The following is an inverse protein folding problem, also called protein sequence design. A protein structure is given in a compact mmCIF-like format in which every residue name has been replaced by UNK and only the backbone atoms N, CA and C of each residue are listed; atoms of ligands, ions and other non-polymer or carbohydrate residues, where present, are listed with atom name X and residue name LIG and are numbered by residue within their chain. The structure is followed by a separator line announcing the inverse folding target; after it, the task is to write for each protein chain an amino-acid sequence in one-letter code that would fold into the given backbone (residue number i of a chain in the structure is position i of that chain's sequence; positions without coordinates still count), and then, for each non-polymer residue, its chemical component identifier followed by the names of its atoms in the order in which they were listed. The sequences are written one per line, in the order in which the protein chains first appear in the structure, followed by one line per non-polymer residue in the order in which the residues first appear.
data_IF_655841771108
#
_entry.id   IF_655841771108
#
_cell.length_a   1.000
_cell.length_b   1.000
_cell.length_c   1.000
_cell.angle_alpha   90.00
_cell.angle_beta   90.00
_cell.angle_gamma   90.00
#
_symmetry.space_group_name_H-M   'P 1'
#
loop_
_entity.id
_entity.type
_entity.pdbx_description
1 polymer ?
#
# COMPACT_ATOMS: atom_id res chain seq x y z
N UNK A 1 1.98 5.52 -14.03
CA UNK A 1 1.73 6.52 -12.84
C UNK A 1 0.16 5.30 -11.97
N UNK A 2 0.44 5.46 -10.84
CA UNK A 2 -0.68 4.86 -10.18
C UNK A 2 -1.22 5.89 -8.96
N UNK A 3 -2.75 5.35 -8.58
CA UNK A 3 -2.77 5.73 -6.86
C UNK A 3 -2.23 5.22 -6.23
N UNK A 4 -2.05 5.67 -5.04
CA UNK A 4 -0.85 5.20 -3.49
C UNK A 4 -1.58 6.66 -2.55
N UNK A 5 -2.29 4.93 -1.51
CA UNK A 5 -2.81 5.54 -0.20
C UNK A 5 -1.58 5.62 0.82
N UNK A 6 -1.11 6.79 1.68
CA UNK A 6 -0.41 6.43 2.35
C UNK A 6 -1.08 6.88 4.25
N UNK A 7 -1.20 6.05 4.85
CA UNK A 7 -1.89 6.29 5.88
C UNK A 7 -0.81 6.40 6.98
N UNK A 8 -0.14 7.25 7.95
CA UNK A 8 0.24 7.31 9.20
C UNK A 8 -0.03 8.51 9.95
N UNK A 9 -0.16 8.70 11.61
CA UNK A 9 -0.54 9.83 12.00
C UNK A 9 0.73 10.31 11.54
N UNK A 10 2.11 10.29 11.77
CA UNK A 10 3.23 11.50 11.71
C UNK A 10 3.04 12.23 10.26
N UNK A 11 2.66 13.15 10.54
CA UNK A 11 2.73 14.22 9.58
C UNK A 11 3.55 14.60 8.16
N UNK A 12 5.06 14.27 9.35
CA UNK A 12 6.12 14.25 8.51
C UNK A 12 6.38 13.42 7.00
N UNK A 13 5.86 12.34 7.86
CA UNK A 13 6.00 11.03 7.34
C UNK A 13 4.93 11.33 5.86
N UNK A 14 3.92 11.44 6.46
CA UNK A 14 2.99 11.67 5.02
C UNK A 14 3.12 12.93 4.03
N UNK A 15 3.76 13.98 4.59
CA UNK A 15 4.54 15.27 3.55
C UNK A 15 5.68 14.43 2.86
N UNK A 16 6.75 13.46 3.58
CA UNK A 16 7.36 13.35 2.68
C UNK A 16 6.94 12.26 1.22
N UNK A 17 6.12 11.04 1.91
CA UNK A 17 5.41 10.28 1.18
C UNK A 17 4.92 10.91 -0.26
N UNK A 18 3.97 11.90 0.53
CA UNK A 18 3.36 12.61 -0.48
C UNK A 18 4.05 13.29 -1.45
N UNK A 19 5.00 13.88 -1.09
CA UNK A 19 5.92 14.98 -1.90
C UNK A 19 6.89 13.69 -3.13
N UNK A 20 7.45 12.96 -2.73
CA UNK A 20 8.49 12.17 -2.87
C UNK A 20 7.47 11.16 -4.06
N UNK A 21 6.25 10.68 -4.16
CA UNK A 21 5.15 9.73 -5.21
C UNK A 21 4.87 10.99 -5.60
N UNK A 22 4.57 11.85 -5.76
CA UNK A 22 3.83 12.59 -6.65
C UNK A 22 5.06 13.21 -7.39
N UNK A 23 6.03 13.27 -7.27
CA UNK A 23 7.31 13.42 -8.23
C UNK A 23 7.70 12.56 -9.39
N UNK A 24 7.30 11.22 -8.21
CA UNK A 24 7.57 10.12 -9.85
C UNK A 24 6.46 9.95 -10.76
N UNK A 25 4.78 10.59 -10.54
CA UNK A 25 4.32 10.80 -11.46
C UNK A 25 3.13 10.18 -10.80
N UNK A 26 3.12 9.93 -9.49
CA UNK A 26 2.20 9.20 -8.54
C UNK A 26 0.60 9.80 -8.12
N UNK A 27 -0.45 9.84 -7.98
CA UNK A 27 -1.22 10.77 -7.59
C UNK A 27 -1.13 10.09 -5.84
N UNK A 28 -1.13 10.54 -5.26
CA UNK A 28 -1.38 10.42 -3.49
C UNK A 28 -2.32 11.15 -2.66
N UNK A 29 -3.10 10.10 -2.07
CA UNK A 29 -4.33 10.71 -1.12
C UNK A 29 -3.64 9.65 0.57
N UNK A 30 -3.94 10.81 1.11
CA UNK A 30 -3.58 10.43 2.77
C UNK A 30 -4.31 10.55 3.48
N UNK A 31 -4.17 9.80 4.92
CA UNK A 31 -4.94 9.74 5.81
C UNK A 31 -4.31 9.97 7.08
N UNK A 32 -4.92 10.47 8.12
CA UNK A 32 -3.91 11.02 9.32
C UNK A 32 -4.07 9.81 10.49
N UNK A 33 -5.38 9.14 10.27
CA UNK A 33 -5.42 7.81 11.28
C UNK A 33 -6.28 6.65 10.60
N UNK A 34 -6.23 5.57 11.34
CA UNK A 34 -6.86 4.27 10.89
C UNK A 34 -8.01 4.15 10.06
N UNK A 35 -9.50 4.94 10.58
CA UNK A 35 -11.06 5.04 10.00
C UNK A 35 -10.33 5.63 8.89
N UNK A 36 -9.57 6.26 8.64
CA UNK A 36 -10.08 7.33 7.42
C UNK A 36 -9.36 6.49 6.40
N UNK A 37 -8.27 5.88 6.81
CA UNK A 37 -7.53 4.92 5.92
C UNK A 37 -8.47 4.53 4.91
N UNK A 38 -9.27 3.39 5.87
CA UNK A 38 -10.08 2.81 5.82
C UNK A 38 -11.34 3.41 4.66
N UNK A 39 -11.47 4.57 5.06
CA UNK A 39 -12.47 4.74 4.09
C UNK A 39 -12.29 5.65 2.64
N UNK A 40 -11.14 6.17 2.61
CA UNK A 40 -10.49 6.76 1.77
C UNK A 40 -9.94 5.15 0.99
N UNK A 41 -9.50 4.09 1.71
CA UNK A 41 -9.31 2.66 0.44
C UNK A 41 -10.55 2.14 -0.13
N UNK A 42 -11.57 2.50 0.31
CA UNK A 42 -13.33 2.17 0.26
C UNK A 42 -13.31 2.95 -1.34
N UNK A 43 -12.92 4.58 -1.01
CA UNK A 43 -13.43 5.22 -1.58
C UNK A 43 -12.93 5.29 -2.87
N UNK A 44 -11.55 5.17 -2.95
CA UNK A 44 -10.37 5.52 -4.10
C UNK A 44 -10.22 4.34 -4.52
N UNK A 45 -10.03 3.59 -3.71
CA UNK A 45 -9.62 2.12 -4.42
C UNK A 45 -7.85 1.92 -4.61
N UNK A 46 -6.93 3.06 -3.95
CA UNK A 46 -5.73 2.69 -4.56
C UNK A 46 -4.94 1.70 -5.03
N UNK A 47 -3.82 1.74 -5.82
CA UNK A 47 -3.09 0.61 -6.53
C UNK A 47 -2.23 0.43 -5.23
N UNK A 48 -1.63 0.84 -4.29
CA UNK A 48 -1.14 0.77 -3.15
C UNK A 48 -1.08 1.00 -2.31
N UNK A 49 -1.31 0.82 -0.90
CA UNK A 49 -1.65 1.43 0.49
C UNK A 49 -0.42 1.26 1.34
N UNK A 50 0.23 2.42 1.21
CA UNK A 50 1.47 2.30 2.56
C UNK A 50 0.83 2.58 3.91
N UNK A 51 1.20 1.79 4.88
CA UNK A 51 0.23 1.62 6.23
C UNK A 51 1.33 1.44 7.84
N UNK A 52 1.02 2.03 8.34
CA UNK A 52 2.11 2.54 9.36
C UNK A 52 1.18 1.96 10.45
N UNK A 53 2.05 0.95 11.57
CA UNK A 53 1.40 0.07 12.48
C UNK A 53 0.60 0.88 13.82
N UNK A 54 1.27 1.76 14.26
CA UNK A 54 0.80 2.38 15.68
C UNK A 54 -0.07 3.98 14.73
N UNK A 55 -1.14 3.66 15.03
CA UNK A 55 -2.16 4.80 14.86
C UNK A 55 -2.96 5.39 16.41
N UNK A 56 -3.46 6.35 16.57
CA UNK A 56 -3.95 6.76 17.52
C UNK A 56 -5.50 6.29 17.73
N UNK A 57 -6.33 6.06 16.56
CA UNK A 57 -7.47 5.19 17.03
C UNK A 57 -7.68 3.60 16.82
N UNK A 58 -7.64 2.98 15.73
CA UNK A 58 -7.28 1.58 15.74
C UNK A 58 -5.69 1.77 14.91
N UNK A 59 -5.24 0.37 15.32
CA UNK A 59 -3.73 0.47 14.77
C UNK A 59 -3.42 -0.50 13.68
N UNK A 60 -2.78 -0.63 13.16
CA UNK A 60 -2.19 -0.88 11.18
C UNK A 60 -2.88 -1.74 11.21
N UNK A 61 -2.56 -3.09 11.93
CA UNK A 61 -2.71 -4.27 11.92
C UNK A 61 -4.64 -4.65 11.80
N UNK A 62 -5.37 -3.96 12.55
CA UNK A 62 -6.63 -3.34 11.99
C UNK A 62 -6.90 -3.16 10.87
N UNK A 63 -6.22 -2.59 10.58
CA UNK A 63 -6.64 -1.22 9.04
C UNK A 63 -6.61 -2.85 8.15
N UNK A 64 -5.48 -3.49 8.05
CA UNK A 64 -5.28 -4.31 7.10
C UNK A 64 -6.00 -5.29 7.01
N UNK A 65 -6.45 -5.94 8.03
CA UNK A 65 -7.75 -6.66 8.55
C UNK A 65 -8.69 -6.23 7.75
N UNK A 66 -9.21 -5.60 7.95
CA UNK A 66 -10.35 -4.60 6.98
C UNK A 66 -10.15 -4.74 5.37
N UNK A 67 -8.91 -3.83 5.10
CA UNK A 67 -8.50 -3.61 4.16
C UNK A 67 -8.48 -5.41 2.90
N UNK A 68 -8.21 -6.53 3.93
CA UNK A 68 -8.37 -7.90 3.24
C UNK A 68 -9.52 -8.17 3.18
N UNK A 69 -10.43 -7.84 4.10
CA UNK A 69 -12.07 -8.70 4.01
C UNK A 69 -12.50 -7.65 2.85
N UNK A 70 -12.09 -6.59 2.35
CA UNK A 70 -12.67 -5.88 1.23
C UNK A 70 -11.91 -6.16 -0.13
N UNK A 71 -10.55 -6.75 0.00
CA UNK A 71 -9.85 -7.05 -1.12
C UNK A 71 -8.65 -7.75 -0.73
N UNK A 72 -8.51 -9.12 -0.64
CA UNK A 72 -7.43 -10.45 -0.11
C UNK A 72 -6.36 -9.97 -0.80
N UNK A 73 -6.46 -9.31 -2.25
CA UNK A 73 -5.25 -9.21 -3.30
C UNK A 73 -4.56 -7.75 -3.33
N UNK A 74 -5.21 -6.71 -2.17
CA UNK A 74 -4.76 -5.18 -2.68
C UNK A 74 -3.52 -4.95 -1.70
N UNK A 75 -2.74 -4.65 -2.79
CA UNK A 75 -1.31 -4.47 -2.19
C UNK A 75 -0.93 -3.50 -1.42
N UNK A 76 -0.22 -3.89 -0.10
CA UNK A 76 -0.19 -3.13 1.26
C UNK A 76 1.49 -3.29 0.89
N UNK A 77 2.03 -2.08 1.73
CA UNK A 77 3.72 -1.76 2.42
C UNK A 77 3.15 -1.68 4.08
N UNK A 78 3.75 -2.05 4.98
CA UNK A 78 3.36 -1.80 6.21
C UNK A 78 5.02 -1.25 6.55
N UNK A 79 4.69 0.40 7.26
CA UNK A 79 6.07 0.93 7.60
C UNK A 79 6.58 0.31 8.93
N UNK A 80 7.54 -0.28 9.60
CA UNK A 80 8.18 -1.14 10.58
C UNK A 80 8.94 0.08 10.99
N UNK A 81 8.91 0.00 12.54
CA UNK A 81 10.02 0.52 13.36
C UNK A 81 10.28 -0.40 14.73
N UNK A 82 10.39 0.56 15.84
CA UNK A 82 10.76 -0.21 16.93
C UNK A 82 9.75 -1.13 17.57
N UNK A 83 10.19 -1.63 17.94
CA UNK A 83 8.72 -2.84 18.20
C UNK A 83 7.77 -3.25 17.89
N UNK A 84 7.54 -2.90 16.56
CA UNK A 84 7.01 -4.13 15.46
C UNK A 84 7.27 -5.30 15.21
N UNK A 85 7.91 -5.97 16.07
CA UNK A 85 8.74 -7.20 15.27
C UNK A 85 7.09 -7.98 15.08
N UNK A 86 6.46 -8.29 16.72
CA UNK A 86 5.57 -9.42 16.99
C UNK A 86 4.29 -8.97 16.00
N UNK A 87 3.88 -7.96 15.44
CA UNK A 87 2.64 -7.28 14.30
C UNK A 87 3.09 -7.59 13.15
N UNK A 88 4.77 -7.88 13.34
CA UNK A 88 4.91 -7.83 11.63
C UNK A 88 4.26 -9.75 11.14
N UNK A 89 4.48 -10.49 12.42
CA UNK A 89 4.42 -11.97 11.97
C UNK A 89 3.29 -12.01 11.93
N UNK A 90 2.11 -10.67 12.18
CA UNK A 90 0.71 -11.29 12.16
C UNK A 90 0.35 -10.39 10.94
N UNK A 91 0.66 -9.17 10.43
CA UNK A 91 0.87 -9.04 9.06
C UNK A 91 1.13 -9.68 7.80
N UNK A 92 2.48 -10.42 8.10
CA UNK A 92 2.75 -11.45 7.20
C UNK A 92 1.24 -12.82 7.29
N UNK A 93 0.85 -12.93 8.34
CA UNK A 93 -0.25 -14.04 8.14
C UNK A 93 -1.57 -13.31 6.75
N UNK A 94 -1.75 -12.49 7.27
CA UNK A 94 -2.69 -11.41 6.85
C UNK A 94 -2.51 -11.00 5.36
N UNK A 95 -1.49 -11.86 4.90
CA UNK A 95 -0.73 -11.25 3.49
C UNK A 95 -0.09 -9.88 2.80
N UNK A 96 0.66 -9.39 3.87
CA UNK A 96 1.03 -7.97 3.39
C UNK A 96 1.88 -8.27 2.62
N UNK A 97 2.06 -7.05 1.19
CA UNK A 97 3.01 -7.61 0.09
C UNK A 97 4.25 -7.16 0.34
N UNK A 98 4.67 -6.56 1.05
CA UNK A 98 5.93 -5.63 1.62
C UNK A 98 5.89 -5.39 3.33
N UNK A 99 7.64 -4.90 3.39
CA UNK A 99 7.53 -3.90 4.76
C UNK A 99 8.65 -3.21 4.17
N UNK A 100 8.41 -2.01 4.83
CA UNK A 100 9.25 -0.61 5.01
C UNK A 100 9.75 -0.13 5.87
N UNK A 101 11.17 -0.16 5.96
CA UNK A 101 11.75 0.86 7.80
C UNK A 101 11.19 2.03 7.62
N UNK A 102 10.95 2.89 8.67
CA UNK A 102 10.47 4.20 8.92
C UNK A 102 12.12 5.05 8.35
N UNK A 103 13.10 4.55 8.77
CA UNK A 103 13.91 5.27 7.90
C UNK A 103 14.63 4.78 6.19
N UNK A 104 13.41 4.92 5.96
CA UNK A 104 13.65 3.75 4.07
C UNK A 104 14.75 5.32 3.74
N UNK A 105 15.41 5.00 2.77
CA UNK A 105 15.71 5.88 1.85
C UNK A 105 14.51 5.86 0.34
N UNK A 106 15.14 7.04 -0.32
CA UNK A 106 14.44 7.33 -1.76
C UNK A 106 14.78 5.98 -2.22
N UNK A 107 15.57 5.47 -2.35
CA UNK A 107 15.97 4.08 -3.30
C UNK A 107 15.27 3.06 -2.89
N UNK A 108 15.23 2.94 -1.40
CA UNK A 108 14.41 1.41 -1.35
C UNK A 108 12.75 1.82 -1.26
N UNK A 109 12.39 3.22 -1.09
CA UNK A 109 11.23 3.31 -1.68
C UNK A 109 10.30 3.33 -3.06
N UNK A 110 11.40 3.78 -3.90
CA UNK A 110 11.17 3.39 -5.20
C UNK A 110 11.40 1.97 -5.63
N UNK A 111 12.68 1.16 -4.54
CA UNK A 111 12.41 -0.09 -5.35
C UNK A 111 11.45 -0.81 -5.32
N UNK A 112 10.52 -0.50 -4.10
CA UNK A 112 9.94 -2.09 -3.36
C UNK A 112 8.31 -1.50 -4.27
N UNK A 113 8.18 -0.07 -4.91
CA UNK A 113 7.02 0.25 -5.72
C UNK A 113 7.24 -0.38 -6.79
N UNK A 114 8.08 -0.23 -7.60
CA UNK A 114 8.34 -0.53 -8.76
C UNK A 114 8.22 -2.34 -8.54
N UNK A 115 9.16 -2.72 -7.78
CA UNK A 115 8.36 -4.11 -7.77
C UNK A 115 6.99 -4.56 -7.85
N UNK A 116 6.26 -3.64 -6.90
CA UNK A 116 4.48 -4.19 -6.72
C UNK A 116 3.98 -3.69 -8.01
N UNK A 117 4.33 -2.39 -8.88
CA UNK A 117 3.49 -1.97 -9.51
C UNK A 117 4.07 -2.77 -11.12
N UNK A 118 5.12 -3.10 -11.18
CA UNK A 118 5.60 -3.99 -12.52
C UNK A 118 4.25 -5.55 -12.44
N UNK A 119 4.43 -6.18 -11.40
CA UNK A 119 3.17 -7.41 -11.16
C UNK A 119 2.49 -6.74 -11.27
N UNK A 120 1.42 -5.67 -11.05
CA UNK A 120 0.19 -5.28 -11.26
C UNK A 120 0.23 -5.30 -12.45
N UNK A 121 1.27 -4.97 -13.36
CA UNK A 121 1.10 -4.72 -14.98
C UNK A 121 1.10 -5.83 -15.39
N UNK A 122 1.90 -6.87 -15.01
CA UNK A 122 2.22 -8.41 -15.25
C UNK A 122 0.19 -9.09 -15.31
N UNK A 123 0.11 -8.74 -14.20
CA UNK A 123 -1.43 -9.67 -13.67
C UNK A 123 -2.63 -8.89 -14.66
N UNK A 124 -2.55 -7.28 -14.64
CA UNK A 124 -3.51 -7.02 -15.61
C UNK A 124 -3.25 -7.23 -16.96
N UNK A 125 -2.08 -7.81 -17.72
CA UNK A 125 -1.98 -8.64 -19.08
C UNK A 125 -1.62 -8.03 -20.13
N UNK A 126 -1.55 -8.14 -20.15
CA UNK A 126 -1.20 -7.53 -20.38
C UNK A 126 -1.54 -6.61 -21.45
N UNK A 127 -1.51 -6.53 -21.15
CA UNK A 127 -1.96 -5.77 -21.48
C UNK A 127 -2.46 -4.76 -22.17
N UNK A 128 -1.97 -4.90 -22.19
CA UNK A 128 -2.81 -4.29 -22.66
C UNK A 128 -3.50 -3.74 -22.85
N UNK A 129 -3.36 -4.25 -23.19
CA UNK A 129 -3.44 -3.63 -23.20
C UNK A 129 -3.75 -4.03 -23.52
N UNK A 130 -4.00 -4.77 -23.72
CA UNK A 130 -4.46 -5.21 -23.34
C UNK A 130 -4.56 -5.62 -22.55
N UNK A 131 -4.48 -5.93 -22.37
CA UNK A 131 -4.82 -6.77 -21.93
C UNK A 131 -5.34 -6.65 -21.02
N UNK A 132 -5.48 -7.26 -21.37
CA UNK A 132 -6.01 -7.68 -20.67
C UNK A 132 -6.37 -7.78 -20.45
N UNK A 133 -6.63 -7.93 -21.12
CA UNK A 133 -6.88 -8.35 -20.09
C UNK A 133 -7.31 -8.92 -19.68
N UNK A 134 -7.24 -9.77 -20.35
CA UNK A 134 -7.30 -10.40 -19.45
C UNK A 134 -7.38 -10.78 -19.04
N UNK A 135 -7.56 -11.35 -19.24
CA UNK A 135 -7.78 -11.81 -18.21
C UNK A 135 -8.00 -11.96 -17.93
N UNK A 136 -7.97 -12.32 -17.87
CA UNK A 136 -7.94 -12.55 -17.32
C UNK A 136 -8.46 -12.92 -17.06
N UNK A 137 -8.64 -12.81 -17.03
CA UNK A 137 -8.43 -13.57 -16.96
C UNK A 137 -8.07 -13.99 -16.47
N UNK A 138 -7.60 -14.16 -16.36
CA UNK A 138 -7.92 -14.12 -15.80
C UNK A 138 -7.83 -15.05 -15.07
N UNK A 139 -7.51 -14.68 -16.21
CA UNK A 139 -7.63 -14.91 -15.51
C UNK A 139 -7.51 -15.21 -14.20
N UNK A 140 -7.30 -15.29 -14.67
CA UNK A 140 -7.46 -15.50 -14.54
C UNK A 140 -7.44 -15.36 -13.59
N UNK A 141 -7.09 -15.87 -14.02
CA UNK A 141 -6.55 -15.81 -13.56
C UNK A 141 -6.64 -15.25 -13.43
#
# INVERSE_FOLDING_TARGET
MANILAVDDDEKIRELLSTLLTRKGHHVFTADHGQKGIDVFCRERPHVTILDFEMPDIDGLEVLRQIRAIDPHAPVIMLTGAGTEAREKQARELGVTDFLAKGFSLHELGATLKQILQQLGQDAGESPSSQRLASGVRQRK
#
